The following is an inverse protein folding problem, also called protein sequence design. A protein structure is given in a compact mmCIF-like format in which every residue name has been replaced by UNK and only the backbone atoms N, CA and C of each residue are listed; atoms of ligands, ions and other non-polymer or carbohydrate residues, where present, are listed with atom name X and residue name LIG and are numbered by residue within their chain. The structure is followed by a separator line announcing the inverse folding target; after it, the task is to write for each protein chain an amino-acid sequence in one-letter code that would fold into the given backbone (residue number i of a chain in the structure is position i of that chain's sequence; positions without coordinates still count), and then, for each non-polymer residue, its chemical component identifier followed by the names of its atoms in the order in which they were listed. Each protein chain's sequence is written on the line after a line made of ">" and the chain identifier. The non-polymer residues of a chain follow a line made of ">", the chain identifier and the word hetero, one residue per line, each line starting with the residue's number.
data_IF_986257503435
#
_entry.id   IF_986257503435
#
_cell.length_a   1.000
_cell.length_b   1.000
_cell.length_c   1.000
_cell.angle_alpha   90.00
_cell.angle_beta   90.00
_cell.angle_gamma   90.00
#
_symmetry.space_group_name_H-M   'P 1'
#
loop_
_entity.id
_entity.type
_entity.pdbx_description
1 polymer ?
#
# COMPACT_ATOMS: atom_id res chain seq x y z
N UNK A 1 3.38 -0.27 -6.85
CA UNK A 1 4.15 0.93 -7.00
C UNK A 1 3.57 2.23 -7.91
N UNK A 2 3.38 2.01 -9.38
CA UNK A 2 2.83 2.28 -10.25
C UNK A 2 1.96 3.73 -9.77
N UNK A 3 0.52 2.92 -9.63
CA UNK A 3 -0.05 3.64 -9.45
C UNK A 3 -0.34 4.80 -8.22
N UNK A 4 0.71 4.36 -7.44
CA UNK A 4 0.39 5.23 -6.41
C UNK A 4 1.01 6.30 -6.62
N UNK A 5 2.47 6.30 -7.93
CA UNK A 5 2.76 7.42 -8.44
C UNK A 5 1.94 8.28 -9.65
N UNK A 6 0.84 7.52 -10.23
CA UNK A 6 0.40 8.10 -10.87
C UNK A 6 -0.71 9.13 -10.36
N UNK A 7 -1.42 8.37 -9.01
CA UNK A 7 -2.09 8.98 -8.23
C UNK A 7 -1.79 10.09 -6.96
N UNK A 8 -0.81 10.08 -6.54
CA UNK A 8 -0.05 10.77 -5.75
C UNK A 8 0.98 11.55 -5.81
N UNK A 9 1.98 11.23 -6.86
CA UNK A 9 3.41 12.27 -7.35
C UNK A 9 4.22 11.05 -6.90
N UNK A 10 5.75 11.37 -7.70
CA UNK A 10 6.68 10.64 -7.16
C UNK A 10 7.25 10.60 -5.67
N UNK A 11 6.96 11.57 -4.99
CA UNK A 11 7.91 11.75 -3.74
C UNK A 11 6.77 10.48 -2.73
N UNK A 12 5.18 10.95 -2.77
CA UNK A 12 4.49 10.00 -1.88
C UNK A 12 3.94 8.88 -2.39
N UNK A 13 4.17 8.69 -3.58
CA UNK A 13 4.17 7.01 -4.29
C UNK A 13 4.95 6.35 -3.93
N UNK A 14 6.34 7.08 -3.84
CA UNK A 14 7.65 6.80 -3.68
C UNK A 14 7.66 6.14 -2.19
N UNK A 15 7.39 7.08 -0.95
CA UNK A 15 7.36 6.84 0.43
C UNK A 15 6.81 5.95 0.84
N UNK A 16 5.40 5.66 0.11
CA UNK A 16 4.17 4.37 0.18
C UNK A 16 4.71 2.70 -0.78
N UNK A 17 5.54 3.06 -1.23
CA UNK A 17 6.43 2.16 -1.93
C UNK A 17 7.91 1.36 -1.03
N UNK A 18 8.21 2.13 -0.66
CA UNK A 18 9.41 1.88 0.67
C UNK A 18 8.72 1.43 1.72
N UNK A 19 8.03 2.08 2.31
CA UNK A 19 7.31 1.57 3.10
C UNK A 19 6.74 -0.10 3.05
N UNK A 20 6.30 -0.22 2.06
CA UNK A 20 5.87 -1.75 0.86
C UNK A 20 6.97 -2.86 1.64
N UNK A 21 8.05 -2.07 0.80
CA UNK A 21 9.55 -2.90 1.12
C UNK A 21 10.13 -3.21 2.35
N UNK A 22 9.71 -2.15 3.34
CA UNK A 22 10.41 -2.38 4.88
C UNK A 22 9.65 -3.10 5.64
N UNK A 23 8.05 -3.42 4.86
CA UNK A 23 7.56 -4.38 5.70
C UNK A 23 7.14 -5.54 5.16
N UNK A 24 8.31 -6.09 4.14
CA UNK A 24 8.30 -7.22 3.37
C UNK A 24 8.60 -8.06 4.08
N UNK A 25 8.99 -8.66 5.29
CA UNK A 25 9.72 -9.58 6.36
C UNK A 25 8.68 -11.40 5.74
N UNK A 26 9.97 -12.35 5.44
CA UNK A 26 9.32 -13.94 5.73
C UNK A 26 8.73 -14.04 6.64
N UNK A 27 8.90 -13.83 7.34
CA UNK A 27 7.47 -13.76 9.28
C UNK A 27 6.45 -13.42 8.85
N UNK A 28 5.82 -12.27 7.44
CA UNK A 28 4.65 -11.87 7.51
C UNK A 28 4.01 -12.57 6.29
N UNK A 29 2.94 -12.20 6.95
CA UNK A 29 1.57 -13.39 5.95
C UNK A 29 1.36 -12.60 4.82
N UNK A 30 1.55 -12.74 3.53
CA UNK A 30 1.61 -11.93 2.71
C UNK A 30 -0.11 -11.89 2.28
N UNK A 31 -0.78 -10.83 1.29
CA UNK A 31 -1.70 -10.56 0.90
C UNK A 31 -1.49 -9.67 -0.06
N UNK A 32 -3.04 -9.09 -0.63
CA UNK A 32 -3.03 -7.80 -1.41
C UNK A 32 -3.28 -6.78 -0.58
N UNK A 33 -2.51 -5.79 -0.82
CA UNK A 33 -2.28 -4.59 -0.16
C UNK A 33 -2.98 -3.50 -1.44
N UNK A 34 -3.64 -3.15 -1.36
CA UNK A 34 -4.72 -2.37 -2.51
C UNK A 34 -3.97 -0.80 -2.07
N UNK A 35 -3.64 0.14 -3.24
CA UNK A 35 -3.56 1.19 -2.96
C UNK A 35 -4.63 2.21 -2.50
N UNK A 36 -4.41 2.69 -1.40
CA UNK A 36 -6.41 3.66 -0.81
C UNK A 36 -6.37 4.65 -1.49
N UNK A 37 -7.42 5.12 -1.28
CA UNK A 37 -7.49 6.81 -1.96
C UNK A 37 -6.95 8.27 -1.12
N UNK A 38 -6.42 7.42 0.13
CA UNK A 38 -5.84 8.26 0.90
C UNK A 38 -4.66 7.63 1.23
N UNK A 39 -3.35 9.17 1.21
CA UNK A 39 -2.01 8.90 1.70
C UNK A 39 -1.99 7.91 2.98
N UNK A 40 -1.28 6.66 2.97
CA UNK A 40 -1.22 5.97 4.53
C UNK A 40 0.04 5.03 3.91
N UNK A 41 1.28 4.84 5.26
CA UNK A 41 2.07 4.34 5.79
C UNK A 41 1.88 2.60 6.07
N UNK A 42 0.32 2.76 6.70
CA UNK A 42 0.53 1.48 7.41
C UNK A 42 -0.30 0.25 6.41
N UNK A 43 -0.72 -0.83 6.81
CA UNK A 43 -1.08 -2.25 6.26
C UNK A 43 -1.99 -2.00 6.29
N UNK A 44 -3.11 -1.78 5.30
CA UNK A 44 -4.17 -2.42 5.29
C UNK A 44 -4.69 -3.80 5.74
N UNK A 45 -5.29 -4.03 7.37
CA UNK A 45 -5.36 -5.27 7.67
C UNK A 45 -6.84 -6.00 7.20
N UNK A 46 -7.25 -5.67 6.20
CA UNK A 46 -8.75 -5.83 6.08
C UNK A 46 -8.74 -5.44 4.73
N UNK A 47 -8.24 -5.98 3.17
CA UNK A 47 -8.31 -6.51 1.92
C UNK A 47 -9.55 -5.96 1.72
N UNK A 48 -10.78 -6.93 1.98
CA UNK A 48 -11.97 -7.37 1.75
C UNK A 48 -13.30 -5.54 2.19
N UNK A 49 -12.43 -5.18 2.71
CA UNK A 49 -13.99 -3.80 3.04
C UNK A 49 -13.65 -2.52 1.87
N UNK A 50 -12.97 -3.18 1.13
CA UNK A 50 -12.78 -1.77 0.02
C UNK A 50 -13.45 -2.79 -1.30
N UNK A 51 -13.75 -4.08 -1.26
CA UNK A 51 -14.39 -4.42 -2.44
C UNK A 51 -15.83 -4.86 -2.21
N UNK A 52 -16.36 -4.15 -1.12
CA UNK A 52 -17.90 -4.57 -0.60
C UNK A 52 -18.44 -2.91 -1.31
N UNK A 53 -18.24 -2.01 -1.50
CA UNK A 53 -18.88 -0.50 -1.50
C UNK A 53 -18.86 -0.57 -3.16
#
# INVERSE_FOLDING_TARGET
>A
MIVAIQKRGALKGSLMGTARILRCNPFVKGGYDPVPDYFTLKRNPHPDKKILN
#
